data_IF_070884763465
#
_entry.id   IF_070884763465
#
_cell.length_a   1.000
_cell.length_b   1.000
_cell.length_c   1.000
_cell.angle_alpha   90.00
_cell.angle_beta   90.00
_cell.angle_gamma   90.00
#
_symmetry.space_group_name_H-M   'P 1'
#
loop_
_entity.id
_entity.type
_entity.pdbx_description
1 polymer ?
#
# COMPACT_ATOMS: atom_id res chain seq x y z
N UNK A 1 13.74 29.61 -37.59
CA UNK A 1 11.91 28.85 -37.37
C UNK A 1 11.66 28.46 -36.49
N UNK A 2 11.43 29.01 -35.38
CA UNK A 2 10.97 28.37 -34.27
C UNK A 2 9.65 27.75 -34.18
N UNK A 3 9.14 26.75 -34.09
CA UNK A 3 7.81 26.01 -34.54
C UNK A 3 7.15 26.68 -33.00
N UNK A 4 5.73 27.48 -33.39
CA UNK A 4 4.85 28.12 -32.46
C UNK A 4 4.21 26.65 -32.26
N UNK A 5 4.43 25.79 -31.43
CA UNK A 5 3.79 24.75 -30.42
C UNK A 5 2.70 25.26 -29.81
N UNK A 6 1.53 25.10 -30.27
CA UNK A 6 0.25 25.84 -29.52
C UNK A 6 0.20 25.58 -27.69
N UNK A 7 0.33 26.96 -27.52
CA UNK A 7 0.53 26.97 -25.65
C UNK A 7 -0.71 26.41 -25.14
N UNK A 8 -1.67 26.62 -26.14
CA UNK A 8 -3.33 25.91 -25.39
C UNK A 8 -3.20 24.55 -25.30
N UNK A 9 -2.71 23.93 -26.41
CA UNK A 9 -2.13 22.62 -26.36
C UNK A 9 -1.87 21.85 -25.08
N UNK A 10 -0.44 22.06 -25.06
CA UNK A 10 0.61 22.03 -23.82
C UNK A 10 -0.15 22.31 -22.48
N UNK A 11 -0.45 23.35 -22.23
CA UNK A 11 -1.04 23.44 -21.20
C UNK A 11 -2.98 22.74 -21.07
N UNK A 12 -3.06 22.80 -21.90
CA UNK A 12 -4.42 21.38 -21.47
C UNK A 12 -3.56 19.71 -21.20
N UNK A 13 -2.72 19.73 -22.30
CA UNK A 13 -2.01 18.50 -21.45
C UNK A 13 -1.34 18.02 -20.33
N UNK A 14 -0.88 19.37 -19.62
CA UNK A 14 -0.49 19.72 -18.01
C UNK A 14 -1.86 19.57 -17.31
N UNK A 15 -2.09 20.03 -17.62
CA UNK A 15 -4.19 19.99 -16.96
C UNK A 15 -4.86 18.99 -16.86
N UNK A 16 -5.03 18.17 -17.95
CA UNK A 16 -4.89 16.81 -17.51
C UNK A 16 -4.14 15.93 -17.49
N UNK A 17 -2.72 15.85 -17.60
CA UNK A 17 -1.98 15.51 -16.93
C UNK A 17 -2.00 15.55 -15.14
N UNK A 18 -1.97 16.68 -14.76
CA UNK A 18 -1.84 17.11 -12.79
C UNK A 18 -3.30 16.19 -12.43
N UNK A 19 -4.30 16.53 -13.55
CA UNK A 19 -5.95 15.69 -13.04
C UNK A 19 -5.65 14.35 -12.99
N UNK A 20 -5.26 13.51 -13.91
CA UNK A 20 -4.94 12.11 -13.70
C UNK A 20 -4.20 11.73 -12.88
N UNK A 21 -2.92 12.50 -12.03
CA UNK A 21 -2.61 11.79 -11.17
C UNK A 21 -3.28 12.12 -10.03
N UNK A 22 -3.74 13.25 -9.10
CA UNK A 22 -5.17 13.46 -8.56
C UNK A 22 -5.59 12.64 -7.73
N UNK A 23 -6.13 12.29 -9.54
CA UNK A 23 -7.18 11.03 -9.46
C UNK A 23 -6.82 9.71 -8.55
N UNK A 24 -5.68 9.76 -9.33
CA UNK A 24 -5.24 8.21 -8.74
C UNK A 24 -4.91 7.96 -7.48
N UNK A 25 -4.22 9.33 -7.41
CA UNK A 25 -4.05 9.54 -5.97
C UNK A 25 -5.34 9.21 -4.71
N UNK A 26 -6.59 10.01 -5.25
CA UNK A 26 -7.28 9.80 -4.47
C UNK A 26 -8.58 8.71 -4.47
N UNK A 27 -8.36 7.85 -5.44
CA UNK A 27 -8.63 6.65 -5.62
C UNK A 27 -8.25 5.50 -4.64
N UNK A 28 -6.83 5.50 -4.60
CA UNK A 28 -5.59 4.73 -3.82
C UNK A 28 -6.26 5.32 -2.42
N UNK A 29 -6.36 6.36 -2.45
CA UNK A 29 -6.55 6.66 -0.60
C UNK A 29 -7.76 6.40 -0.12
N UNK A 30 -9.09 6.53 -0.88
CA UNK A 30 -10.31 5.70 -0.96
C UNK A 30 -9.94 4.05 -0.50
N UNK A 31 -9.48 3.42 -1.29
CA UNK A 31 -9.53 2.17 -1.37
C UNK A 31 -8.81 1.93 -0.23
N UNK A 32 -7.35 2.50 0.16
CA UNK A 32 -6.49 2.49 2.00
C UNK A 32 -7.65 2.69 2.86
N UNK A 33 -8.48 4.07 2.98
CA UNK A 33 -9.14 4.12 3.97
C UNK A 33 -10.47 3.26 4.08
N UNK A 34 -11.36 2.53 2.88
CA UNK A 34 -11.69 1.58 2.99
C UNK A 34 -11.37 -0.58 3.50
N UNK A 35 -9.76 -0.11 3.51
CA UNK A 35 -9.33 -1.44 3.39
C UNK A 35 -8.56 -1.16 4.90
N UNK A 36 -8.56 -0.05 5.39
CA UNK A 36 -7.77 0.42 7.05
C UNK A 36 -9.28 -0.18 7.68
N UNK A 37 -10.26 0.09 7.75
CA UNK A 37 -11.23 0.15 7.96
C UNK A 37 -11.62 -0.89 8.20
N UNK A 38 -12.11 -1.98 7.48
CA UNK A 38 -12.34 -3.26 7.54
C UNK A 38 -11.21 -3.94 8.40
N UNK A 39 -9.93 -3.61 8.48
CA UNK A 39 -9.16 -4.05 9.36
C UNK A 39 -9.14 -3.91 10.64
N UNK A 40 -8.93 -2.84 10.88
CA UNK A 40 -9.45 -2.28 12.47
C UNK A 40 -10.68 -2.71 12.55
N UNK A 41 -11.99 -2.88 12.23
CA UNK A 41 -12.92 -2.89 12.70
C UNK A 41 -13.10 -4.81 13.22
N UNK A 42 -12.21 -5.31 11.70
CA UNK A 42 -11.99 -6.79 12.14
C UNK A 42 -11.00 -7.47 13.29
N UNK A 43 -9.68 -6.33 13.44
CA UNK A 43 -8.86 -7.29 14.74
C UNK A 43 -9.59 -6.11 16.14
N UNK A 44 -10.23 -5.28 16.17
CA UNK A 44 -10.97 -4.23 17.28
C UNK A 44 -11.88 -5.30 17.60
N UNK A 45 -12.69 -5.67 16.99
CA UNK A 45 -14.02 -6.51 17.33
C UNK A 45 -13.96 -7.90 17.63
N UNK A 46 -12.86 -8.41 17.07
CA UNK A 46 -12.21 -10.04 17.09
C UNK A 46 -11.91 -10.32 18.55
N UNK A 47 -11.42 -9.71 19.84
CA UNK A 47 -11.82 -9.94 21.36
C UNK A 47 -13.23 -9.84 21.91
N UNK A 48 -13.74 -9.07 21.93
CA UNK A 48 -15.58 -9.29 21.96
C UNK A 48 -16.70 -10.14 21.17
N UNK A 49 -16.28 -10.68 20.20
CA UNK A 49 -17.01 -11.64 19.94
C UNK A 49 -16.59 -13.39 20.41
N UNK A 50 -17.63 -13.69 21.57
CA UNK A 50 -17.79 -15.02 21.97
C UNK A 50 -17.30 -16.46 21.23
N UNK A 51 -16.75 -17.37 21.47
CA UNK A 51 -16.44 -18.43 19.82
C UNK A 51 -17.47 -19.22 20.14
N UNK A 52 -18.57 -19.17 20.56
CA UNK A 52 -20.15 -19.70 20.33
C UNK A 52 -21.25 -19.30 19.55
N UNK A 53 -21.12 -18.47 18.74
CA UNK A 53 -22.20 -18.02 18.18
C UNK A 53 -22.06 -17.90 17.02
N UNK A 54 -23.37 -18.51 16.24
CA UNK A 54 -23.34 -18.95 14.85
C UNK A 54 -23.29 -17.65 13.57
N UNK A 55 -22.90 -16.52 14.39
CA UNK A 55 -22.30 -15.31 13.62
C UNK A 55 -20.98 -15.72 12.46
N UNK A 56 -19.96 -16.61 13.44
CA UNK A 56 -18.90 -16.79 13.08
C UNK A 56 -18.75 -17.46 11.78
N UNK A 57 -19.85 -18.24 11.12
CA UNK A 57 -19.68 -18.30 9.96
C UNK A 57 -19.66 -17.31 8.55
N UNK A 58 -19.76 -15.97 9.35
CA UNK A 58 -19.65 -14.87 8.60
C UNK A 58 -18.24 -14.00 8.78
N UNK A 59 -17.37 -14.53 9.52
CA UNK A 59 -16.30 -13.77 10.39
C UNK A 59 -15.28 -15.47 10.11
N UNK A 60 -14.50 -14.78 9.34
CA UNK A 60 -13.19 -15.60 9.24
C UNK A 60 -13.04 -16.48 10.13
N UNK A 61 -12.36 -17.75 10.67
CA UNK A 61 -12.07 -18.36 11.99
C UNK A 61 -10.45 -17.20 12.47
N UNK A 62 -10.43 -17.38 13.88
CA UNK A 62 -10.06 -16.18 14.93
C UNK A 62 -8.51 -16.38 14.48
N UNK A 63 -7.77 -17.37 13.91
CA UNK A 63 -6.59 -17.82 13.94
C UNK A 63 -5.70 -16.29 12.95
N UNK A 64 -6.73 -16.26 11.87
CA UNK A 64 -6.22 -14.94 10.99
C UNK A 64 -6.38 -13.80 11.88
N UNK A 65 -7.06 -13.39 12.52
CA UNK A 65 -6.90 -12.54 13.05
C UNK A 65 -5.52 -11.90 13.92
N UNK A 66 -4.69 -13.19 14.35
CA UNK A 66 -3.25 -12.99 14.83
C UNK A 66 -2.51 -12.88 13.61
N UNK A 67 -2.56 -13.91 12.77
CA UNK A 67 -1.49 -14.53 11.54
C UNK A 67 -1.34 -13.13 10.41
N UNK A 68 -2.71 -12.42 10.35
CA UNK A 68 -2.38 -11.66 9.58
C UNK A 68 -1.44 -10.26 9.14
N UNK A 69 -1.64 -9.66 10.78
CA UNK A 69 -0.46 -8.67 11.27
C UNK A 69 0.70 -9.59 11.26
N UNK A 70 0.86 -10.44 11.68
CA UNK A 70 2.44 -11.47 11.84
C UNK A 70 2.78 -11.15 10.43
N UNK A 71 1.90 -11.79 9.28
CA UNK A 71 2.69 -12.30 8.44
C UNK A 71 3.06 -10.79 7.60
N UNK A 72 2.27 -9.91 7.45
CA UNK A 72 2.76 -8.65 7.42
C UNK A 72 3.83 -8.04 7.71
N UNK A 73 4.40 -7.73 9.09
CA UNK A 73 5.62 -7.56 9.41
C UNK A 73 6.61 -8.62 9.22
N UNK A 74 6.33 -9.76 9.12
CA UNK A 74 7.63 -11.03 8.83
C UNK A 74 7.44 -10.24 6.95
N UNK A 75 6.85 -10.08 6.18
CA UNK A 75 7.40 -9.49 4.90
C UNK A 75 7.96 -8.48 4.97
N UNK A 76 7.22 -7.58 5.21
CA UNK A 76 7.85 -6.22 6.01
C UNK A 76 9.25 -6.33 6.36
N UNK A 77 9.70 -6.30 7.46
CA UNK A 77 10.92 -6.85 8.14
C UNK A 77 11.89 -7.33 6.82
N UNK A 78 11.76 -8.34 6.31
CA UNK A 78 11.88 -9.30 5.21
C UNK A 78 12.42 -8.40 4.00
N UNK A 79 11.21 -7.77 3.29
CA UNK A 79 11.66 -6.63 2.63
C UNK A 79 12.67 -5.85 2.66
N UNK A 80 12.16 -4.87 3.91
CA UNK A 80 13.75 -4.28 4.31
C UNK A 80 15.10 -4.77 4.57
N UNK A 81 15.35 -5.94 4.91
CA UNK A 81 16.11 -7.07 5.18
C UNK A 81 16.67 -6.70 3.77
N UNK A 82 16.02 -7.56 2.89
CA UNK A 82 16.73 -7.97 1.57
C UNK A 82 16.95 -6.36 1.04
N UNK A 83 16.57 -5.18 1.14
CA UNK A 83 17.36 -4.41 0.29
C UNK A 83 17.85 -3.39 1.09
N UNK A 84 18.45 -3.46 1.93
CA UNK A 84 19.79 -2.83 3.04
C UNK A 84 20.37 -3.65 2.60
N UNK A 85 20.68 -5.46 2.87
CA UNK A 85 21.65 -6.14 2.66
C UNK A 85 21.77 -6.08 0.87
N UNK A 86 21.06 -5.84 0.04
CA UNK A 86 21.63 -5.68 -1.30
C UNK A 86 22.23 -4.23 -1.90
N UNK A 87 21.93 -2.95 -1.46
CA UNK A 87 22.41 -1.99 -1.43
C UNK A 87 23.68 -1.50 -0.51
N UNK A 88 24.09 -2.70 0.47
CA UNK A 88 25.80 -2.86 1.42
C UNK A 88 26.61 -3.52 0.34
N UNK A 89 25.62 -4.66 -0.03
CA UNK A 89 26.92 -5.68 -1.04
C UNK A 89 27.39 -4.76 -2.31
N UNK A 90 25.86 -3.38 -3.15
CA UNK A 90 26.35 -3.05 -4.02
C UNK A 90 27.40 -1.79 -4.13
N UNK A 91 27.22 -1.34 -2.50
CA UNK A 91 28.47 -0.18 -2.26
C UNK A 91 29.25 -0.45 -1.93
N UNK A 92 29.61 -2.32 -1.55
CA UNK A 92 31.46 -2.51 -1.35
C UNK A 92 31.68 -2.79 -2.12
N UNK A 93 31.12 -3.38 -3.86
CA UNK A 93 31.83 -3.11 -4.69
C UNK A 93 32.32 -1.77 -5.89
N UNK A 94 31.68 -0.44 -5.23
CA UNK A 94 31.91 0.28 -5.71
C UNK A 94 33.60 0.87 -4.79
N UNK A 95 33.81 0.40 -3.76
CA UNK A 95 34.65 1.07 -2.84
C UNK A 95 35.89 -0.02 -3.19
N UNK A 96 35.62 -0.92 -3.63
CA UNK A 96 37.33 -1.74 -3.99
C UNK A 96 37.65 -1.47 -5.57
N UNK A 97 36.89 -1.09 -6.26
CA UNK A 97 37.66 -1.07 -7.95
C UNK A 97 38.02 0.19 -7.81
#
# INVERSE_FOLDING_TARGET
>A
MYPYINSSKSKIDHIIMGASDQTVGTVLLIISVIVYVYYSTWVLLSPFIDEDHPIQQFFLPYHYAISIPAVIIVLLFSGAATFIGMVMIKSQKKRND
#
